data_IF_776541066817
#
_entry.id   IF_776541066817
#
_cell.length_a   1.000
_cell.length_b   1.000
_cell.length_c   1.000
_cell.angle_alpha   90.00
_cell.angle_beta   90.00
_cell.angle_gamma   90.00
#
_symmetry.space_group_name_H-M   'P 1'
#
loop_
_entity.id
_entity.type
_entity.pdbx_description
1 polymer ?
#
# COMPACT_ATOMS: atom_id res chain seq x y z
N UNK A 1 41.96 1.10 12.94
CA UNK A 1 40.65 1.60 13.99
C UNK A 1 39.32 2.24 13.38
N UNK A 2 38.46 0.79 13.35
CA UNK A 2 37.34 1.20 12.72
C UNK A 2 36.67 1.85 13.70
N UNK A 3 36.35 3.26 13.35
CA UNK A 3 34.96 4.61 13.72
C UNK A 3 33.85 3.60 13.56
N UNK A 4 33.29 3.02 15.02
CA UNK A 4 32.30 2.37 15.06
C UNK A 4 30.90 3.76 14.46
N UNK A 5 29.89 3.62 13.66
CA UNK A 5 28.98 4.67 13.30
C UNK A 5 28.56 5.04 14.50
N UNK A 6 28.06 6.77 14.41
CA UNK A 6 27.22 7.32 15.57
C UNK A 6 26.11 6.44 15.57
N UNK A 7 25.75 5.96 17.25
CA UNK A 7 24.45 5.45 17.50
C UNK A 7 23.23 5.72 16.78
N UNK A 8 22.64 5.15 16.50
CA UNK A 8 21.09 5.88 15.04
C UNK A 8 20.52 6.38 16.65
N UNK A 9 20.26 7.64 15.99
CA UNK A 9 19.27 8.53 17.44
C UNK A 9 17.66 7.86 17.33
N UNK A 10 17.26 7.21 18.40
CA UNK A 10 15.99 6.29 18.05
C UNK A 10 14.87 7.54 18.08
N UNK A 11 14.41 7.18 17.00
CA UNK A 11 13.14 8.29 16.76
C UNK A 11 12.47 8.15 17.53
N UNK A 12 12.00 9.40 18.03
CA UNK A 12 10.61 8.80 19.06
C UNK A 12 9.58 8.77 17.60
N UNK A 13 8.59 7.98 18.22
CA UNK A 13 7.29 7.80 17.29
C UNK A 13 6.78 8.92 16.70
N UNK A 14 6.33 9.69 15.92
CA UNK A 14 5.56 10.51 15.36
C UNK A 14 4.42 10.12 15.81
N UNK A 15 3.19 11.23 16.01
CA UNK A 15 2.10 10.86 16.80
C UNK A 15 0.90 9.82 15.37
N UNK A 16 0.45 9.28 14.83
CA UNK A 16 -0.32 8.47 14.62
C UNK A 16 -1.74 8.25 14.59
N UNK A 17 -2.37 8.34 13.59
CA UNK A 17 -3.77 7.54 13.91
C UNK A 17 -4.66 6.88 12.23
N UNK A 18 -4.62 5.53 13.24
CA UNK A 18 -5.39 4.70 11.36
C UNK A 18 -6.38 5.68 11.44
N UNK A 19 -7.13 5.71 10.10
CA UNK A 19 -7.99 5.70 9.23
C UNK A 19 -9.09 4.91 9.16
N UNK A 20 -10.66 5.19 9.22
CA UNK A 20 -11.49 3.94 9.40
C UNK A 20 -11.85 3.94 7.81
N UNK A 21 -11.83 2.30 7.32
CA UNK A 21 -11.59 2.65 6.22
C UNK A 21 -13.76 1.90 5.71
N UNK A 22 -14.53 2.06 4.75
CA UNK A 22 -15.57 1.25 4.64
C UNK A 22 -14.78 0.26 3.13
N UNK A 23 -14.58 -0.84 4.02
CA UNK A 23 -14.65 -2.13 3.53
C UNK A 23 -15.73 -2.58 2.21
N UNK A 24 -14.96 -2.87 0.81
CA UNK A 24 -16.23 -2.96 0.37
C UNK A 24 -15.90 -4.21 -0.71
N UNK A 25 -14.63 -4.38 -0.71
CA UNK A 25 -14.21 -5.81 -1.66
C UNK A 25 -13.66 -6.89 -0.75
N UNK A 26 -13.78 -7.98 -0.87
CA UNK A 26 -12.49 -8.71 -0.41
C UNK A 26 -11.29 -9.33 -1.35
N UNK A 27 -10.14 -8.67 -0.77
CA UNK A 27 -8.35 -8.73 -1.43
C UNK A 27 -8.23 -10.39 -1.07
N UNK A 28 -8.28 -10.91 -0.24
CA UNK A 28 -7.27 -12.37 -0.46
C UNK A 28 -8.37 -13.03 0.16
N UNK A 29 -7.76 -14.51 -0.25
CA UNK A 29 -8.40 -15.93 -0.02
C UNK A 29 -7.34 -16.91 0.80
N UNK A 30 -8.24 -17.52 1.24
CA UNK A 30 -7.33 -18.54 2.16
C UNK A 30 -7.54 -20.20 1.58
N UNK A 31 -6.24 -20.93 1.60
CA UNK A 31 -6.52 -22.17 1.24
C UNK A 31 -7.26 -23.05 2.39
N UNK A 32 -8.22 -23.52 1.80
CA UNK A 32 -8.13 -24.41 0.84
C UNK A 32 -9.50 -23.60 -0.07
N UNK A 33 -9.75 -22.42 0.27
CA UNK A 33 -11.05 -21.60 -0.24
C UNK A 33 -10.22 -20.90 -1.20
N UNK A 34 -9.75 -21.05 -2.21
CA UNK A 34 -9.13 -19.64 -2.89
C UNK A 34 -9.86 -19.36 -3.94
N UNK A 35 -11.52 -19.67 -4.38
CA UNK A 35 -12.18 -19.04 -4.98
C UNK A 35 -13.20 -17.98 -4.00
N UNK A 36 -12.87 -17.84 -2.91
CA UNK A 36 -13.37 -16.99 -1.84
C UNK A 36 -12.99 -15.38 -2.37
N UNK A 37 -12.34 -15.19 -3.15
CA UNK A 37 -12.02 -13.98 -3.91
C UNK A 37 -11.67 -13.88 -5.11
N UNK A 38 -11.75 -12.56 -5.93
CA UNK A 38 -11.48 -12.39 -7.08
C UNK A 38 -10.94 -10.81 -6.97
N UNK A 39 -9.48 -10.74 -6.29
CA UNK A 39 -9.46 -9.02 -6.41
C UNK A 39 -9.02 -8.72 -7.77
N UNK A 40 -8.75 -8.98 -8.45
CA UNK A 40 -7.82 -8.52 -9.84
C UNK A 40 -9.31 -8.76 -11.33
N UNK A 41 -10.46 -9.72 -10.81
CA UNK A 41 -11.63 -9.75 -11.98
C UNK A 41 -10.86 -10.37 -12.97
N UNK A 42 -9.85 -11.08 -12.71
CA UNK A 42 -9.08 -12.39 -13.50
C UNK A 42 -9.09 -13.48 -12.94
N UNK A 43 -9.77 -13.45 -11.34
CA UNK A 43 -9.32 -15.14 -11.15
C UNK A 43 -8.12 -14.72 -10.07
N UNK A 44 -7.68 -13.85 -9.71
CA UNK A 44 -6.68 -13.87 -8.32
C UNK A 44 -6.97 -13.01 -7.17
N UNK A 45 -6.06 -13.56 -6.35
CA UNK A 45 -6.16 -12.85 -5.20
C UNK A 45 -4.63 -13.01 -4.17
N UNK A 46 -5.11 -12.14 -2.99
CA UNK A 46 -3.76 -11.75 -2.22
C UNK A 46 -4.10 -13.62 -1.55
N UNK A 47 -2.90 -14.01 -0.91
CA UNK A 47 -2.93 -15.30 0.05
C UNK A 47 -3.29 -14.54 1.53
N UNK A 48 -4.48 -14.91 1.83
CA UNK A 48 -5.03 -14.72 3.12
C UNK A 48 -3.94 -15.03 3.99
N UNK A 49 -3.20 -16.08 4.73
CA UNK A 49 -2.48 -16.77 5.21
C UNK A 49 -1.26 -16.24 5.40
N UNK A 50 -0.73 -14.93 4.10
CA UNK A 50 0.56 -14.25 4.06
C UNK A 50 0.52 -12.74 4.85
N UNK A 51 -0.89 -12.68 4.68
CA UNK A 51 -1.35 -10.73 5.49
C UNK A 51 -1.31 -10.77 6.90
N UNK A 52 -0.72 -10.00 7.66
CA UNK A 52 -0.30 -9.70 8.87
C UNK A 52 -1.87 -8.74 9.39
N UNK A 53 -2.13 -8.62 10.60
CA UNK A 53 -3.01 -7.45 10.68
C UNK A 53 -2.74 -6.35 10.78
N UNK A 54 -1.28 -6.14 10.83
CA UNK A 54 -0.41 -4.89 11.03
C UNK A 54 0.77 -4.83 10.10
N UNK A 55 1.17 -3.73 9.04
CA UNK A 55 2.29 -3.26 8.59
C UNK A 55 3.05 -1.74 9.38
N UNK A 56 4.19 -2.35 9.51
CA UNK A 56 4.93 -1.04 9.53
C UNK A 56 5.36 -0.80 8.98
N UNK A 57 5.69 0.25 7.75
CA UNK A 57 6.64 0.83 7.04
C UNK A 57 7.25 2.27 7.37
N UNK A 58 8.22 2.78 7.20
CA UNK A 58 8.97 3.88 7.31
C UNK A 58 8.44 4.56 8.51
N UNK A 59 8.61 3.70 9.57
CA UNK A 59 8.09 4.10 10.77
C UNK A 59 6.69 4.58 10.91
N UNK A 60 5.55 4.18 9.81
CA UNK A 60 4.42 4.60 9.89
C UNK A 60 3.39 2.98 10.29
N UNK A 61 2.21 2.72 10.83
CA UNK A 61 1.91 1.82 11.16
C UNK A 61 0.32 1.75 10.13
N UNK A 62 0.37 0.47 9.70
CA UNK A 62 -0.98 0.31 8.81
C UNK A 62 -1.87 -0.87 9.66
N UNK A 63 -3.33 -0.61 9.70
CA UNK A 63 -4.29 -1.66 10.66
C UNK A 63 -4.72 -2.36 8.91
N UNK A 64 -4.34 -3.63 8.67
CA UNK A 64 -5.37 -4.38 7.84
C UNK A 64 -5.65 -4.78 8.34
N UNK A 65 -7.11 -5.02 7.29
CA UNK A 65 -8.63 -5.28 7.47
C UNK A 65 -8.58 -6.90 7.73
N UNK A 66 -9.63 -7.85 8.34
CA UNK A 66 -9.40 -9.18 8.33
C UNK A 66 -9.36 -10.06 6.77
N UNK A 67 -8.78 -10.81 6.52
CA UNK A 67 -8.65 -10.94 5.27
C UNK A 67 -9.75 -12.20 4.90
N UNK A 68 -10.41 -12.85 6.04
CA UNK A 68 -11.32 -13.57 5.90
C UNK A 68 -12.71 -12.50 5.53
N UNK A 69 -12.61 -11.30 5.06
CA UNK A 69 -13.58 -10.56 5.25
C UNK A 69 -13.75 -9.83 4.26
N UNK A 70 -14.44 -8.35 4.01
CA UNK A 70 -14.28 -7.36 2.95
C UNK A 70 -12.74 -6.62 3.66
N UNK A 71 -11.57 -6.16 3.42
CA UNK A 71 -10.83 -5.52 3.78
C UNK A 71 -9.74 -4.53 3.15
N UNK A 72 -10.53 -4.32 2.18
CA UNK A 72 -10.19 -3.63 0.76
C UNK A 72 -11.47 -2.30 0.44
N UNK A 73 -10.89 -1.61 0.22
CA UNK A 73 -12.02 -0.49 -0.72
C UNK A 73 -11.43 -0.20 -2.24
N UNK A 74 -12.06 -1.04 -3.37
CA UNK A 74 -12.10 -0.39 -4.52
C UNK A 74 -12.82 1.12 -4.58
N UNK A 75 -12.25 1.83 -4.92
CA UNK A 75 -12.07 3.19 -5.15
C UNK A 75 -13.03 4.16 -6.32
N UNK A 76 -14.27 4.49 -5.96
CA UNK A 76 -15.26 4.77 -6.54
C UNK A 76 -15.71 6.04 -6.07
N UNK A 77 -15.03 7.13 -5.60
CA UNK A 77 -15.34 8.53 -5.17
C UNK A 77 -15.64 8.62 -4.09
N UNK A 78 -15.06 7.59 -2.59
CA UNK A 78 -15.73 7.79 -1.76
C UNK A 78 -14.97 8.66 -1.31
N UNK A 79 -16.12 8.91 0.03
CA UNK A 79 -15.39 10.56 0.57
C UNK A 79 -15.16 9.47 2.22
N UNK A 80 -14.08 9.72 2.93
CA UNK A 80 -13.53 9.14 4.44
C UNK A 80 -13.52 10.56 5.11
N UNK A 81 -14.12 10.16 6.48
CA UNK A 81 -13.38 11.06 7.38
C UNK A 81 -12.14 10.79 7.92
N UNK A 82 -11.54 12.15 7.87
CA UNK A 82 -9.68 11.73 8.36
C UNK A 82 -9.90 11.93 10.01
N UNK A 83 -9.08 10.94 10.89
CA UNK A 83 -9.05 11.72 12.17
C UNK A 83 -8.37 12.76 13.10
N UNK A 84 -9.81 13.25 13.66
CA UNK A 84 -8.95 14.62 14.08
C UNK A 84 -7.51 14.65 15.09
N UNK A 85 -6.74 15.91 14.77
CA UNK A 85 -5.53 16.17 15.47
C UNK A 85 -4.65 16.91 14.80
N UNK A 86 -3.36 16.85 14.91
CA UNK A 86 -2.58 17.97 14.20
C UNK A 86 -1.52 17.29 12.73
N UNK A 87 -2.01 16.54 12.00
CA UNK A 87 -1.59 15.72 11.27
C UNK A 87 -0.91 16.07 9.92
N UNK A 88 0.33 16.27 9.58
CA UNK A 88 0.73 16.68 8.33
C UNK A 88 0.54 15.75 6.94
N UNK A 89 0.69 14.31 7.28
CA UNK A 89 1.01 13.41 6.55
C UNK A 89 -0.35 12.11 6.24
N UNK A 90 -0.69 12.35 4.88
CA UNK A 90 -1.50 11.00 5.11
C UNK A 90 -0.89 9.76 4.31
N UNK A 91 -1.00 8.51 4.70
CA UNK A 91 -0.31 7.41 4.16
C UNK A 91 -1.32 6.36 3.81
N UNK A 92 -1.14 6.05 2.46
CA UNK A 92 -1.83 5.09 1.84
C UNK A 92 -1.19 3.85 1.52
N UNK A 93 -2.16 2.41 1.98
CA UNK A 93 -1.42 1.00 1.38
C UNK A 93 -2.23 1.06 0.16
N UNK A 94 -1.97 1.05 -0.88
CA UNK A 94 -2.65 0.46 -2.01
C UNK A 94 -1.87 -0.09 -3.17
N UNK A 95 -2.87 -0.71 -4.11
CA UNK A 95 -2.23 -1.26 -5.07
C UNK A 95 -3.42 -1.05 -6.06
N UNK A 96 -2.84 -1.19 -7.38
CA UNK A 96 -3.54 -1.28 -8.81
C UNK A 96 -3.94 -2.49 -9.19
N UNK A 97 -4.94 -3.00 -9.58
CA UNK A 97 -5.59 -4.29 -9.95
C UNK A 97 -4.86 -4.46 -11.58
N UNK A 98 -4.21 -3.64 -12.38
CA UNK A 98 -4.15 -3.62 -13.73
C UNK A 98 -3.04 -3.18 -14.36
N UNK A 99 -2.70 -2.22 -13.90
CA UNK A 99 -1.18 -1.54 -14.49
C UNK A 99 -0.88 0.06 -13.46
N UNK A 100 0.33 0.59 -13.53
CA UNK A 100 0.63 1.25 -12.64
C UNK A 100 -0.13 2.28 -13.20
N UNK A 101 -1.31 3.07 -12.30
CA UNK A 101 -1.69 4.04 -12.62
C UNK A 101 -1.58 5.02 -11.75
N UNK A 102 -1.89 6.52 -12.59
CA UNK A 102 -1.82 8.04 -11.79
C UNK A 102 -3.40 8.21 -11.20
N UNK A 103 -3.53 8.86 -10.49
CA UNK A 103 -4.77 8.49 -9.26
C UNK A 103 -4.84 9.98 -8.91
N UNK A 104 -5.73 10.18 -8.49
CA UNK A 104 -5.96 11.58 -8.24
C UNK A 104 -6.89 11.65 -6.66
N UNK A 105 -6.29 12.48 -5.65
CA UNK A 105 -6.59 11.81 -4.71
C UNK A 105 -6.94 12.99 -3.82
N UNK A 106 -8.31 13.36 -3.51
CA UNK A 106 -8.54 15.13 -2.81
C UNK A 106 -8.48 14.94 -1.17
N UNK A 107 -7.76 15.96 -0.24
CA UNK A 107 -7.81 16.32 0.28
C UNK A 107 -8.67 17.52 1.04
N UNK A 108 -9.96 17.55 1.53
CA UNK A 108 -10.16 19.01 1.55
C UNK A 108 -10.49 20.08 0.62
N UNK A 109 -11.06 19.54 -0.41
CA UNK A 109 -10.60 20.20 -1.83
C UNK A 109 -9.68 20.31 -3.02
N UNK A 110 -8.40 19.85 -1.80
CA UNK A 110 -6.88 19.61 -2.45
C UNK A 110 -6.92 18.56 -3.25
N UNK A 111 -6.13 18.88 -4.60
CA UNK A 111 -6.35 17.31 -4.97
C UNK A 111 -4.60 17.12 -5.23
N UNK A 112 -4.25 16.17 -5.36
CA UNK A 112 -2.78 14.90 -5.02
C UNK A 112 -2.79 13.76 -6.20
N UNK A 113 -1.78 14.13 -7.19
CA UNK A 113 -1.31 12.98 -7.90
C UNK A 113 -0.91 11.92 -7.47
N UNK A 114 -0.54 10.77 -7.54
CA UNK A 114 0.26 10.02 -6.89
C UNK A 114 0.00 9.03 -8.08
N UNK A 115 0.99 8.13 -8.50
CA UNK A 115 1.25 6.65 -8.75
C UNK A 115 1.22 5.45 -7.79
N UNK A 116 -0.03 5.25 -8.10
CA UNK A 116 -0.84 3.60 -7.76
C UNK A 116 0.20 2.13 -8.18
N UNK A 117 1.23 1.82 -7.75
CA UNK A 117 1.73 0.31 -8.95
C UNK A 117 0.32 -0.35 -9.16
N UNK A 118 1.14 -1.42 -10.21
CA UNK A 118 0.56 -2.55 -10.03
C UNK A 118 0.77 -3.24 -9.11
N UNK A 119 0.09 -4.43 -8.39
CA UNK A 119 -0.14 -5.03 -7.13
C UNK A 119 0.69 -6.20 -7.64
N UNK A 120 1.32 -6.55 -8.73
CA UNK A 120 2.16 -7.61 -9.16
C UNK A 120 3.16 -7.64 -10.16
N UNK A 121 3.56 -8.34 -10.71
CA UNK A 121 4.72 -8.37 -12.15
C UNK A 121 5.70 -8.10 -11.17
N UNK A 122 6.90 -7.28 -11.91
CA UNK A 122 8.20 -7.10 -11.50
C UNK A 122 8.41 -5.62 -11.10
N UNK A 123 8.90 -5.97 -9.66
CA UNK A 123 9.66 -4.09 -9.02
C UNK A 123 10.66 -3.89 -9.58
N UNK A 124 11.60 -4.87 -10.17
CA UNK A 124 12.69 -4.67 -11.00
C UNK A 124 13.26 -5.69 -11.88
N UNK A 125 13.94 -5.30 -13.01
CA UNK A 125 15.14 -5.89 -13.87
C UNK A 125 15.90 -5.87 -14.62
N UNK A 126 16.56 -6.89 -14.67
CA UNK A 126 17.62 -6.75 -15.89
C UNK A 126 17.80 -7.77 -16.94
N UNK A 127 18.53 -7.00 -18.21
CA UNK A 127 18.35 -7.89 -19.51
C UNK A 127 17.38 -8.26 -19.66
N UNK A 128 15.96 -7.90 -19.72
CA UNK A 128 14.83 -8.29 -20.39
C UNK A 128 14.67 -7.79 -21.39
N UNK A 129 13.88 -8.30 -22.56
CA UNK A 129 13.74 -7.93 -23.49
C UNK A 129 13.33 -6.80 -23.45
N UNK A 130 13.41 -5.31 -24.34
CA UNK A 130 13.24 -4.02 -24.30
C UNK A 130 13.60 -3.32 -23.21
N UNK A 131 14.13 -4.21 -21.95
CA UNK A 131 15.07 -3.11 -20.48
C UNK A 131 16.72 -3.60 -21.37
N UNK A 132 17.42 -2.89 -21.29
CA UNK A 132 18.63 -3.36 -21.93
C UNK A 132 19.90 -2.84 -20.75
N UNK A 133 18.59 -1.94 -19.81
CA UNK A 133 19.78 -1.38 -18.67
C UNK A 133 18.58 -2.06 -17.14
N UNK A 134 19.14 -1.75 -16.10
CA UNK A 134 18.42 -2.19 -15.02
C UNK A 134 17.39 -1.49 -14.49
N UNK A 135 16.49 -1.83 -14.40
CA UNK A 135 15.23 -1.36 -14.17
C UNK A 135 14.21 -1.52 -12.84
N UNK A 136 14.05 -0.31 -11.62
CA UNK A 136 13.75 -0.45 -10.57
C UNK A 136 12.15 0.70 -10.48
N UNK A 137 11.30 -0.14 -10.06
CA UNK A 137 10.46 0.71 -9.90
C UNK A 137 10.14 1.74 -8.93
N UNK A 138 9.91 2.65 -9.08
CA UNK A 138 9.94 4.04 -8.46
C UNK A 138 8.58 3.73 -7.19
N UNK A 139 8.95 3.12 -6.27
CA UNK A 139 8.03 2.72 -5.48
C UNK A 139 8.41 2.39 -4.13
N UNK A 140 7.51 2.32 -2.86
CA UNK A 140 7.78 2.01 -1.52
C UNK A 140 6.54 1.01 -1.81
N UNK A 141 7.62 -0.23 -1.16
CA UNK A 141 6.84 -1.44 -0.99
C UNK A 141 6.91 -1.75 0.16
N UNK A 142 5.98 -1.75 0.90
CA UNK A 142 5.54 -1.93 2.09
C UNK A 142 5.19 -3.43 2.76
N UNK A 143 4.59 -4.44 1.62
CA UNK A 143 4.05 -5.69 1.50
C UNK A 143 4.33 -6.42 0.29
N UNK A 144 4.71 -7.57 0.84
CA UNK A 144 5.45 -8.54 -0.46
C UNK A 144 4.73 -9.89 0.07
N UNK A 145 4.04 -10.02 -0.84
CA UNK A 145 3.45 -11.96 -0.87
C UNK A 145 4.16 -12.91 -1.78
N UNK A 146 4.89 -14.02 -1.71
CA UNK A 146 5.14 -14.46 -2.18
C UNK A 146 4.57 -15.23 -3.36
N UNK A 147 3.23 -15.41 -3.10
CA UNK A 147 2.21 -15.98 -4.12
C UNK A 147 0.71 -15.69 -4.02
N UNK A 148 0.47 -15.27 -5.26
CA UNK A 148 -1.13 -14.97 -5.24
C UNK A 148 -1.88 -16.39 -5.26
N UNK A 149 -3.22 -16.66 -5.25
CA UNK A 149 -4.37 -17.27 -5.07
C UNK A 149 -4.69 -17.42 -6.75
N UNK A 150 -4.93 -18.33 -7.59
CA UNK A 150 -6.09 -18.52 -8.39
C UNK A 150 -7.03 -19.36 -8.13
N UNK A 151 -8.43 -18.81 -8.03
CA UNK A 151 -9.90 -18.81 -8.27
C UNK A 151 -10.18 -19.74 -9.10
N UNK A 152 -9.77 -19.84 -10.44
CA UNK A 152 -10.08 -20.25 -11.72
C UNK A 152 -9.68 -22.01 -11.68
N UNK A 153 -8.32 -22.06 -11.18
CA UNK A 153 -7.66 -23.26 -11.15
C UNK A 153 -7.63 -24.20 -9.98
N UNK A 154 -8.26 -23.13 -8.75
CA UNK A 154 -8.04 -23.25 -7.74
C UNK A 154 -6.47 -23.71 -6.90
N UNK A 155 -5.39 -23.00 -6.90
CA UNK A 155 -3.60 -23.36 -7.10
C UNK A 155 -3.64 -22.05 -6.49
N UNK A 156 -1.87 -22.72 -6.09
CA UNK A 156 -0.93 -20.93 -5.59
C UNK A 156 -0.29 -21.06 -7.13
N UNK A 157 0.02 -19.78 -7.07
CA UNK A 157 0.74 -19.15 -8.22
C UNK A 157 2.16 -18.89 -7.67
N UNK A 158 3.10 -19.87 -7.42
CA UNK A 158 4.65 -19.54 -6.92
C UNK A 158 4.66 -18.77 -7.52
N UNK A 159 5.51 -18.36 -7.01
CA UNK A 159 6.83 -16.50 -7.58
C UNK A 159 5.53 -15.64 -7.74
N UNK A 160 4.43 -15.83 -8.49
CA UNK A 160 3.85 -14.75 -8.42
C UNK A 160 3.29 -13.68 -7.63
N UNK A 161 4.35 -13.32 -7.29
CA UNK A 161 4.62 -11.95 -5.98
C UNK A 161 3.48 -10.92 -5.97
N UNK A 162 3.18 -11.12 -4.88
CA UNK A 162 1.96 -9.76 -4.77
C UNK A 162 2.60 -8.29 -4.32
N UNK A 163 2.14 -6.94 -4.04
CA UNK A 163 2.66 -5.94 -3.70
C UNK A 163 1.34 -5.37 -3.09
N UNK A 164 2.08 -4.33 -1.85
CA UNK A 164 0.96 -3.37 -1.40
C UNK A 164 2.09 -2.12 -1.27
N UNK A 165 1.40 -0.93 -1.72
CA UNK A 165 2.43 0.23 -1.64
C UNK A 165 1.99 1.07 -0.86
N UNK A 166 3.22 1.89 -0.23
CA UNK A 166 2.81 2.94 0.47
C UNK A 166 3.02 4.14 -0.32
N UNK A 167 2.11 5.27 -0.39
CA UNK A 167 1.82 6.45 -0.73
C UNK A 167 1.51 7.38 0.12
N UNK A 168 2.36 8.63 0.01
CA UNK A 168 2.45 9.68 0.95
C UNK A 168 2.12 10.85 0.10
N UNK A 169 0.97 11.40 1.10
CA UNK A 169 0.07 12.62 0.78
C UNK A 169 0.74 13.89 1.65
N UNK A 170 1.13 14.96 1.33
CA UNK A 170 1.17 15.94 1.93
C UNK A 170 -0.44 16.82 2.37
N UNK A 171 -0.54 16.68 3.26
CA UNK A 171 -2.30 17.21 3.88
C UNK A 171 -2.36 18.34 4.69
N UNK A 172 -2.74 19.56 4.67
CA UNK A 172 -2.53 20.53 5.64
C UNK A 172 -3.29 19.98 6.83
N UNK A 173 -2.88 21.15 8.02
CA UNK A 173 -2.48 20.55 9.42
C UNK A 173 -3.83 20.19 9.64
N UNK A 174 -4.81 19.73 10.56
CA UNK A 174 -6.43 19.39 10.73
C UNK A 174 -7.41 19.20 9.60
N UNK A 175 -6.39 18.70 8.31
CA UNK A 175 -7.69 17.80 7.31
C UNK A 175 -8.48 17.21 7.85
N UNK A 176 -9.60 17.33 7.27
CA UNK A 176 -10.68 16.36 7.86
C UNK A 176 -12.01 15.17 6.79
N UNK A 177 -10.93 15.37 5.69
CA UNK A 177 -11.76 14.67 4.60
C UNK A 177 -10.88 14.19 3.55
N UNK A 178 -10.87 13.04 3.10
CA UNK A 178 -9.81 12.14 2.11
C UNK A 178 -11.53 11.88 0.89
N UNK A 179 -11.20 12.15 -0.04
CA UNK A 179 -12.24 11.42 -1.46
C UNK A 179 -11.06 10.82 -1.90
N UNK A 180 -11.56 9.60 -2.85
CA UNK A 180 -10.57 8.12 -3.10
C UNK A 180 -11.23 9.15 -4.62
N UNK A 181 -10.08 8.03 -5.31
CA UNK A 181 -10.02 8.53 -6.96
C UNK A 181 -11.57 7.51 -7.58
N UNK A 182 -12.30 7.74 -8.61
CA UNK A 182 -13.16 7.53 -9.61
C UNK A 182 -12.39 6.34 -10.44
N UNK A 183 -11.85 5.39 -9.47
CA UNK A 183 -11.31 4.07 -10.31
C UNK A 183 -11.07 3.06 -9.64
N UNK A 184 -12.23 2.14 -10.45
CA UNK A 184 -12.32 0.64 -9.30
C UNK A 184 -11.15 0.09 -9.23
N UNK A 185 -9.77 0.27 -10.34
CA UNK A 185 -8.80 -0.42 -10.10
C UNK A 185 -8.02 -0.46 -9.09
N UNK A 186 -7.65 1.21 -8.51
CA UNK A 186 -7.74 1.12 -7.22
C UNK A 186 -7.87 0.77 -6.19
N UNK A 187 -7.20 -0.24 -5.52
CA UNK A 187 -7.85 -0.66 -3.96
C UNK A 187 -7.09 0.32 -3.05
N UNK A 188 -7.44 0.64 -1.77
CA UNK A 188 -6.34 1.02 -0.36
C UNK A 188 -6.88 -0.10 0.57
N UNK A 189 -6.23 -0.47 1.33
CA UNK A 189 -5.94 -1.48 1.74
C UNK A 189 -6.20 -1.12 3.35
N UNK A 190 -5.25 0.15 3.89
CA UNK A 190 -4.96 0.52 5.40
C UNK A 190 -4.69 1.77 4.52
N UNK A 191 -5.20 3.07 5.55
CA UNK A 191 -4.80 4.71 5.65
C UNK A 191 -4.76 5.13 7.51
N UNK A 192 -3.31 5.85 7.28
CA UNK A 192 -2.79 6.07 8.46
C UNK A 192 -2.83 7.78 8.09
N UNK A 193 -3.01 8.50 9.34
CA UNK A 193 -2.49 9.90 9.39
C UNK A 193 -1.65 10.10 10.15
N UNK A 194 -0.15 10.87 10.20
CA UNK A 194 0.49 10.93 10.93
C UNK A 194 1.29 12.70 10.95
N UNK A 195 1.82 13.14 12.43
CA UNK A 195 2.78 14.10 12.25
C UNK A 195 4.02 13.78 11.19
N UNK A 196 4.26 14.71 10.38
CA UNK A 196 5.49 14.44 9.62
C UNK A 196 6.65 14.20 10.40
N UNK A 197 7.19 13.63 10.78
CA UNK A 197 8.21 13.21 11.51
C UNK A 197 9.31 14.21 11.34
N UNK A 198 9.50 15.18 12.05
CA UNK A 198 11.10 15.72 11.96
C UNK A 198 12.31 15.65 11.94
N UNK A 199 12.71 15.11 10.71
CA UNK A 199 14.29 14.88 9.97
C UNK A 199 13.80 13.35 9.15
N UNK A 200 13.83 13.60 7.93
CA UNK A 200 13.36 12.71 6.86
C UNK A 200 14.68 11.46 7.58
N UNK A 201 14.08 10.71 7.36
CA UNK A 201 15.17 9.20 7.15
C UNK A 201 15.71 9.31 5.92
N UNK A 202 17.18 9.47 5.95
CA UNK A 202 17.79 9.29 4.58
C UNK A 202 18.25 7.92 4.82
N UNK A 203 18.15 7.57 3.33
CA UNK A 203 18.76 6.45 3.01
C UNK A 203 19.81 5.82 3.84
N UNK A 204 19.47 4.30 4.89
CA UNK A 204 20.85 4.31 5.54
C UNK A 204 22.16 3.68 4.69
N UNK A 205 22.02 3.82 3.56
CA UNK A 205 23.45 4.00 3.36
C UNK A 205 23.62 4.51 1.95
N UNK A 206 24.26 5.77 1.09
CA UNK A 206 24.35 5.72 0.22
C UNK A 206 25.50 4.76 -0.57
N UNK A 207 24.84 4.30 -2.17
CA UNK A 207 25.17 2.84 -2.54
C UNK A 207 26.69 3.34 -3.46
#
# INVERSE_FOLDING_TARGET
>A
RVKLARPVRALTPAAEAAVELPYNVKTASYNPFRSDSNFDGKGNSYAAELMPSRIVYGGVGFEIGDPAAQNGVKCRRDTIDLPRGRYGKLYLLAASTMYDTQAVFTVDGKEHTALVPYYGGFIGQWGHTGHTEPYLKDAQVAFVGTHKHDMIRNEDRPYEFTYMFRIGLDIPEGARQLVLPDDPRIVVFAATVAEDPAGGIGAACDL
#
